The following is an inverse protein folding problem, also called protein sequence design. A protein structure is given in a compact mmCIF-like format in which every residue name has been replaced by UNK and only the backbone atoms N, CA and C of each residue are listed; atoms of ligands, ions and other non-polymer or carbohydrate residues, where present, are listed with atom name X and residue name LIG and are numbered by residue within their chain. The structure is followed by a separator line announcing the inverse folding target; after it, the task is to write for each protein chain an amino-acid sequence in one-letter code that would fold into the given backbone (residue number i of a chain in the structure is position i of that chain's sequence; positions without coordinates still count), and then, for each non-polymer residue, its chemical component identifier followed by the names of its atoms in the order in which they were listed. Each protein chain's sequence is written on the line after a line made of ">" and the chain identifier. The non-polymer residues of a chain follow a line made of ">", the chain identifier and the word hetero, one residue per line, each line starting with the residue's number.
data_IF_057427894645
#
_entry.id   IF_057427894645
#
_cell.length_a   1.000
_cell.length_b   1.000
_cell.length_c   1.000
_cell.angle_alpha   90.00
_cell.angle_beta   90.00
_cell.angle_gamma   90.00
#
_symmetry.space_group_name_H-M   'P 1'
#
loop_
_entity.id
_entity.type
_entity.pdbx_description
1 polymer ?
#
# COMPACT_ATOMS: atom_id res chain seq x y z
N UNK A 1 -0.93 -18.49 -27.88
CA UNK A 1 -0.09 -19.06 -26.95
C UNK A 1 1.40 -17.32 -27.15
N UNK A 2 1.15 -17.32 -25.83
CA UNK A 2 2.21 -15.62 -25.96
C UNK A 2 3.56 -16.74 -25.19
N UNK A 3 4.34 -16.56 -26.04
CA UNK A 3 5.89 -17.88 -25.66
C UNK A 3 6.53 -16.51 -24.86
N UNK A 4 6.35 -16.35 -23.40
CA UNK A 4 7.38 -15.10 -22.18
C UNK A 4 8.72 -14.83 -23.23
N UNK A 5 8.93 -14.06 -23.78
CA UNK A 5 10.47 -13.49 -24.27
C UNK A 5 11.31 -13.67 -22.98
N UNK A 6 12.60 -14.18 -23.56
CA UNK A 6 14.03 -14.24 -22.45
C UNK A 6 14.07 -13.04 -22.67
N UNK A 7 13.78 -12.82 -21.58
CA UNK A 7 14.88 -11.11 -20.61
C UNK A 7 16.24 -11.27 -21.47
N UNK A 8 15.89 -9.64 -21.86
CA UNK A 8 17.55 -9.20 -22.08
C UNK A 8 17.92 -8.56 -21.00
N UNK A 9 18.94 -8.34 -20.74
CA UNK A 9 19.83 -7.93 -19.70
C UNK A 9 19.43 -6.23 -19.96
N UNK A 10 19.07 -5.48 -18.87
CA UNK A 10 19.36 -4.02 -18.82
C UNK A 10 20.58 -3.26 -19.37
N UNK A 11 21.01 -2.56 -20.08
CA UNK A 11 21.86 -2.38 -20.83
C UNK A 11 22.33 -1.29 -19.28
N UNK A 12 23.42 -1.56 -18.92
CA UNK A 12 24.23 -1.12 -17.45
C UNK A 12 25.69 -1.27 -17.55
N UNK A 13 26.65 -0.96 -16.65
CA UNK A 13 27.89 -1.05 -17.03
C UNK A 13 28.28 -1.78 -14.97
N UNK A 14 28.09 -3.01 -15.15
CA UNK A 14 28.49 -3.99 -14.18
C UNK A 14 29.92 -4.23 -14.45
N UNK A 15 30.30 -3.23 -13.84
CA UNK A 15 31.84 -3.16 -14.10
C UNK A 15 32.99 -4.44 -13.59
N UNK A 16 33.07 -5.21 -14.29
CA UNK A 16 33.99 -6.54 -13.64
C UNK A 16 33.49 -7.62 -13.02
N UNK A 17 32.26 -7.98 -13.81
CA UNK A 17 31.87 -9.24 -13.64
C UNK A 17 31.47 -10.06 -15.29
N UNK A 18 31.78 -10.90 -15.55
CA UNK A 18 31.34 -11.31 -16.89
C UNK A 18 29.66 -12.00 -16.85
N UNK A 19 28.95 -10.93 -17.92
CA UNK A 19 27.76 -11.34 -18.11
C UNK A 19 27.45 -12.73 -18.49
N UNK A 20 26.45 -13.21 -17.97
CA UNK A 20 25.97 -15.09 -18.51
C UNK A 20 25.91 -14.94 -20.26
N UNK A 21 25.68 -16.00 -20.47
CA UNK A 21 25.55 -16.36 -22.27
C UNK A 21 24.06 -16.17 -21.85
N UNK A 22 23.51 -15.48 -23.59
CA UNK A 22 21.64 -15.24 -23.60
C UNK A 22 21.67 -16.78 -23.38
N UNK A 23 20.37 -16.87 -21.79
CA UNK A 23 19.32 -17.91 -22.19
C UNK A 23 19.12 -18.48 -23.79
N UNK A 24 19.28 -19.45 -23.34
CA UNK A 24 18.13 -20.50 -24.37
C UNK A 24 16.69 -20.45 -24.79
N UNK A 25 15.60 -20.45 -25.52
CA UNK A 25 14.64 -20.65 -25.63
C UNK A 25 13.86 -21.76 -25.79
N UNK A 26 12.99 -22.80 -24.79
CA UNK A 26 13.28 -22.14 -23.44
C UNK A 26 14.31 -22.29 -22.88
N UNK A 27 14.72 -21.46 -21.80
CA UNK A 27 15.89 -21.62 -20.77
C UNK A 27 16.13 -22.95 -20.26
N UNK A 28 17.22 -23.20 -20.18
CA UNK A 28 17.56 -24.60 -20.03
C UNK A 28 17.97 -24.55 -17.95
N UNK A 29 18.39 -25.57 -17.36
CA UNK A 29 18.56 -25.46 -15.85
C UNK A 29 19.63 -25.08 -15.49
N UNK A 30 20.94 -25.36 -16.74
CA UNK A 30 22.28 -24.32 -16.91
C UNK A 30 22.12 -22.83 -16.93
N UNK A 31 21.25 -22.69 -17.62
CA UNK A 31 20.79 -20.96 -17.65
C UNK A 31 20.11 -20.22 -16.55
N UNK A 32 19.67 -21.07 -15.65
CA UNK A 32 18.79 -20.80 -14.00
C UNK A 32 20.18 -21.01 -13.39
N UNK A 33 21.11 -22.05 -13.13
CA UNK A 33 22.12 -21.64 -12.62
C UNK A 33 23.41 -20.65 -12.53
N UNK A 34 23.47 -20.47 -13.99
CA UNK A 34 23.93 -19.16 -14.44
C UNK A 34 23.77 -17.85 -14.22
N UNK A 35 22.35 -18.01 -13.94
CA UNK A 35 21.46 -16.60 -13.32
C UNK A 35 21.97 -16.12 -11.65
N UNK A 36 21.97 -17.45 -11.08
CA UNK A 36 22.35 -17.49 -9.56
C UNK A 36 23.87 -17.60 -9.19
N UNK A 37 24.82 -18.10 -10.05
CA UNK A 37 26.06 -17.26 -10.56
C UNK A 37 26.24 -15.92 -10.46
N UNK A 38 25.99 -15.39 -11.24
CA UNK A 38 26.02 -14.14 -11.50
C UNK A 38 25.49 -13.26 -10.60
N UNK A 39 23.99 -13.43 -9.83
CA UNK A 39 23.86 -12.83 -8.36
C UNK A 39 24.93 -12.97 -7.67
N UNK A 40 25.16 -13.91 -6.99
CA UNK A 40 25.84 -14.11 -6.45
C UNK A 40 27.88 -13.57 -6.86
N UNK A 41 28.52 -13.49 -7.78
CA UNK A 41 28.94 -12.35 -8.23
C UNK A 41 29.22 -10.95 -7.95
N UNK A 42 27.83 -10.62 -8.14
CA UNK A 42 27.50 -9.11 -8.31
C UNK A 42 27.48 -8.48 -6.62
N UNK A 43 26.85 -9.36 -5.78
CA UNK A 43 26.90 -9.13 -4.42
C UNK A 43 28.12 -8.86 -4.04
N UNK A 44 28.93 -10.22 -4.52
CA UNK A 44 30.20 -9.99 -3.96
C UNK A 44 31.48 -9.36 -4.34
N UNK A 45 31.03 -8.50 -5.54
CA UNK A 45 31.64 -7.31 -6.42
C UNK A 45 31.29 -5.79 -5.84
N UNK A 46 29.68 -5.97 -5.20
CA UNK A 46 29.35 -5.07 -4.30
C UNK A 46 30.14 -5.23 -2.58
N UNK A 47 30.37 -5.88 -2.51
CA UNK A 47 31.08 -6.30 -1.07
C UNK A 47 32.68 -5.75 -1.00
N UNK A 48 32.91 -6.00 -1.99
CA UNK A 48 34.55 -6.06 -2.39
C UNK A 48 34.93 -4.08 -1.95
N UNK A 49 34.03 -3.12 -2.56
CA UNK A 49 34.40 -2.04 -2.37
C UNK A 49 35.00 -1.15 -3.72
N UNK A 50 35.69 0.12 -3.82
CA UNK A 50 36.27 0.29 -5.03
C UNK A 50 35.34 1.28 -5.82
N UNK A 51 36.39 1.56 -6.62
CA UNK A 51 35.58 2.74 -7.82
C UNK A 51 34.68 2.22 -8.47
N UNK A 52 34.94 0.56 -9.14
CA UNK A 52 34.42 -0.23 -9.84
C UNK A 52 33.02 -1.08 -9.39
N UNK A 53 33.13 -0.98 -8.34
CA UNK A 53 31.72 -1.93 -7.39
C UNK A 53 30.46 -1.68 -8.28
N UNK A 54 29.57 -2.73 -8.14
CA UNK A 54 27.88 -2.83 -8.42
C UNK A 54 27.63 -1.79 -7.14
N UNK A 55 26.44 -0.99 -7.96
CA UNK A 55 25.51 -0.75 -7.44
C UNK A 55 24.31 -1.41 -6.55
N UNK A 56 23.58 -0.87 -5.50
CA UNK A 56 22.74 -1.45 -5.61
C UNK A 56 21.60 -1.32 -6.30
N UNK A 57 21.67 -0.66 -7.75
CA UNK A 57 20.89 -0.41 -8.56
C UNK A 57 21.18 -2.00 -9.07
N UNK A 58 22.67 -2.24 -9.81
CA UNK A 58 22.61 -3.11 -10.27
C UNK A 58 22.22 -4.99 -9.74
N UNK A 59 22.49 -4.85 -8.68
CA UNK A 59 21.88 -6.14 -8.03
C UNK A 59 20.66 -6.37 -7.81
N UNK A 60 19.31 -5.35 -8.19
CA UNK A 60 18.29 -5.05 -8.65
C UNK A 60 17.92 -5.57 -9.85
N UNK A 61 18.87 -5.28 -11.04
CA UNK A 61 19.17 -5.54 -12.20
C UNK A 61 18.97 -7.23 -12.13
N UNK A 62 19.83 -7.97 -11.49
CA UNK A 62 20.29 -9.21 -11.93
C UNK A 62 19.56 -9.72 -11.24
N UNK A 63 18.84 -9.17 -10.43
CA UNK A 63 17.68 -9.83 -9.52
C UNK A 63 16.17 -10.30 -9.79
N UNK A 64 16.18 -8.88 -10.95
CA UNK A 64 15.03 -9.40 -12.08
C UNK A 64 15.11 -9.76 -12.81
N UNK A 65 16.76 -10.31 -13.62
CA UNK A 65 17.28 -11.34 -14.82
C UNK A 65 17.20 -12.34 -14.18
N UNK A 66 17.14 -12.99 -13.22
CA UNK A 66 16.99 -14.40 -11.97
C UNK A 66 15.57 -14.46 -12.34
N UNK A 67 14.83 -13.90 -11.73
CA UNK A 67 13.55 -14.42 -11.84
C UNK A 67 13.05 -14.06 -12.97
N UNK A 68 13.47 -13.38 -13.83
CA UNK A 68 12.90 -13.39 -15.16
C UNK A 68 13.12 -15.17 -16.25
N UNK A 69 14.38 -15.37 -15.98
CA UNK A 69 14.90 -16.45 -16.26
C UNK A 69 13.98 -17.53 -15.71
N UNK A 70 14.23 -17.99 -14.51
CA UNK A 70 12.94 -18.85 -13.51
C UNK A 70 11.94 -19.11 -13.80
N UNK A 71 10.80 -17.46 -14.04
CA UNK A 71 9.82 -17.74 -14.78
C UNK A 71 9.53 -18.26 -16.36
N UNK A 72 10.87 -17.82 -17.14
CA UNK A 72 10.59 -18.52 -18.69
C UNK A 72 10.76 -20.28 -18.63
N UNK A 73 12.05 -20.36 -17.36
CA UNK A 73 12.85 -22.06 -17.44
C UNK A 73 10.72 -22.78 -17.05
N UNK A 74 10.27 -22.48 -16.20
CA UNK A 74 8.62 -22.81 -15.47
C UNK A 74 7.93 -22.92 -16.82
N UNK A 75 7.97 -22.12 -17.81
CA UNK A 75 7.30 -22.91 -19.06
C UNK A 75 5.85 -22.68 -18.80
N UNK A 76 4.84 -21.97 -19.68
CA UNK A 76 3.38 -22.36 -19.75
C UNK A 76 3.02 -23.98 -19.96
N UNK A 77 4.09 -25.05 -19.88
CA UNK A 77 3.41 -26.35 -20.53
C UNK A 77 3.99 -27.48 -19.72
N UNK A 78 5.03 -26.57 -18.42
CA UNK A 78 4.92 -27.70 -17.35
C UNK A 78 4.05 -27.63 -16.44
N UNK A 79 3.19 -28.92 -15.61
CA UNK A 79 2.05 -28.28 -14.87
C UNK A 79 2.14 -27.79 -13.52
N UNK A 80 2.86 -26.27 -13.72
CA UNK A 80 3.10 -25.40 -12.98
C UNK A 80 1.68 -24.53 -12.67
N UNK A 81 0.68 -25.55 -12.23
CA UNK A 81 -0.60 -24.96 -11.08
C UNK A 81 0.49 -24.87 -9.96
N UNK A 82 0.59 -23.84 -9.08
CA UNK A 82 1.53 -23.74 -8.07
C UNK A 82 0.53 -24.65 -7.37
N UNK A 83 1.37 -25.19 -6.55
CA UNK A 83 1.29 -26.15 -5.49
C UNK A 83 0.55 -26.15 -4.67
N UNK A 84 -0.83 -26.88 -4.17
CA UNK A 84 -1.97 -26.53 -3.43
C UNK A 84 -1.25 -25.80 -1.88
N UNK A 85 -0.17 -26.79 -1.51
CA UNK A 85 0.81 -25.83 -0.30
C UNK A 85 0.83 -24.28 -0.53
N UNK A 86 1.86 -24.18 -2.00
CA UNK A 86 1.67 -22.54 -1.92
C UNK A 86 0.33 -21.80 -2.08
N UNK A 87 -0.44 -22.33 -2.97
CA UNK A 87 -1.76 -21.60 -3.05
C UNK A 87 -2.43 -21.83 -1.44
N UNK A 88 -2.08 -22.41 -0.83
CA UNK A 88 -2.57 -22.11 1.02
C UNK A 88 -1.69 -21.43 1.37
N UNK A 89 -0.85 -21.05 1.20
CA UNK A 89 0.29 -20.30 1.96
C UNK A 89 0.22 -18.55 1.09
N UNK A 90 -0.03 -18.50 0.09
CA UNK A 90 -0.65 -17.26 -0.33
C UNK A 90 -1.96 -16.56 -0.17
N UNK A 91 -2.80 -17.74 0.19
CA UNK A 91 -4.43 -17.13 1.09
C UNK A 91 -3.81 -16.72 2.76
N UNK A 92 -3.07 -17.68 3.06
CA UNK A 92 -3.19 -16.92 4.33
C UNK A 92 -2.31 -15.69 4.42
N UNK A 93 -1.43 -15.22 3.40
CA UNK A 93 -0.53 -14.28 3.84
C UNK A 93 -1.73 -12.98 3.39
N UNK A 94 -2.37 -13.05 2.31
CA UNK A 94 -3.53 -12.27 1.79
C UNK A 94 -4.52 -11.82 2.87
N UNK A 95 -4.80 -13.16 3.58
CA UNK A 95 -5.56 -13.10 4.95
C UNK A 95 -4.94 -11.84 6.23
N UNK A 96 -3.94 -11.97 6.53
CA UNK A 96 -2.53 -11.40 7.42
C UNK A 96 -2.31 -9.93 6.52
N UNK A 97 -1.93 -9.89 5.65
CA UNK A 97 -2.41 -8.56 4.74
C UNK A 97 -3.40 -7.99 5.00
N UNK A 98 -4.54 -8.06 4.49
CA UNK A 98 -6.19 -7.69 4.91
C UNK A 98 -6.21 -7.13 6.34
N UNK A 99 -5.84 -8.37 7.05
CA UNK A 99 -5.80 -8.08 8.83
C UNK A 99 -4.82 -6.72 9.13
N UNK A 100 -3.72 -6.74 8.46
CA UNK A 100 -3.02 -5.54 8.99
C UNK A 100 -3.59 -4.35 8.63
N UNK A 101 -3.66 -3.91 7.42
CA UNK A 101 -4.88 -3.17 6.50
C UNK A 101 -6.03 -2.63 7.62
N UNK A 102 -6.58 -3.39 7.81
CA UNK A 102 -7.92 -2.89 8.56
C UNK A 102 -7.40 -2.54 10.54
N UNK A 103 -6.04 -3.38 10.77
CA UNK A 103 -5.23 -2.69 12.14
C UNK A 103 -4.79 -1.24 11.87
N UNK A 104 -4.08 -0.95 10.66
CA UNK A 104 -3.49 0.43 9.76
C UNK A 104 -4.73 1.09 10.26
N UNK A 105 -5.27 1.21 9.67
CA UNK A 105 -6.74 1.85 9.15
C UNK A 105 -7.28 2.41 10.80
N UNK A 106 -7.66 1.47 11.24
CA UNK A 106 -8.17 1.85 12.96
C UNK A 106 -7.21 2.83 13.80
N UNK A 107 -6.19 2.19 13.87
CA UNK A 107 -5.03 3.12 14.53
C UNK A 107 -4.77 4.51 13.77
N UNK A 108 -4.60 4.85 12.73
CA UNK A 108 -4.69 6.07 12.02
C UNK A 108 -6.03 6.77 12.43
N UNK A 109 -7.20 6.34 12.23
CA UNK A 109 -8.62 6.57 12.89
C UNK A 109 -8.55 7.30 14.11
N UNK A 110 -7.83 6.07 15.34
CA UNK A 110 -7.96 6.51 16.48
C UNK A 110 -6.89 7.68 16.49
N UNK A 111 -5.81 7.65 16.03
CA UNK A 111 -4.65 8.62 16.93
C UNK A 111 -4.72 9.80 15.94
N UNK A 112 -5.57 9.82 14.54
CA UNK A 112 -6.33 11.46 14.48
C UNK A 112 -8.01 11.72 15.48
N UNK A 113 -8.19 10.98 15.49
CA UNK A 113 -9.47 11.41 16.76
C UNK A 113 -8.53 11.90 18.03
N UNK A 114 -7.43 11.24 18.62
CA UNK A 114 -6.07 11.54 20.01
C UNK A 114 -6.03 13.25 19.16
N UNK A 115 -5.55 13.31 18.62
CA UNK A 115 -4.83 14.59 18.22
C UNK A 115 -6.44 15.68 18.35
N UNK A 116 -7.20 15.38 17.30
CA UNK A 116 -8.47 16.30 17.71
C UNK A 116 -8.92 16.70 19.15
N UNK A 117 -8.62 15.52 19.70
CA UNK A 117 -8.99 15.79 21.21
C UNK A 117 -8.41 16.99 21.83
N UNK A 118 -7.28 17.24 21.64
CA UNK A 118 -6.08 17.58 21.99
C UNK A 118 -5.88 19.19 21.19
N UNK A 119 -6.54 19.74 19.77
CA UNK A 119 -6.55 20.53 19.20
C UNK A 119 -7.84 21.88 19.51
N UNK A 120 -8.48 21.36 21.05
CA UNK A 120 -9.81 21.91 21.24
C UNK A 120 -10.47 22.74 20.28
N UNK A 121 -10.38 23.71 20.00
CA UNK A 121 -11.29 24.10 19.28
C UNK A 121 -11.31 24.53 17.71
N UNK A 122 -10.09 23.86 17.26
CA UNK A 122 -9.89 24.24 16.15
C UNK A 122 -8.80 25.44 15.45
N UNK A 123 -8.48 26.52 16.29
CA UNK A 123 -8.58 27.47 15.56
C UNK A 123 -6.54 27.56 15.83
N UNK A 124 -5.91 27.36 16.64
CA UNK A 124 -4.49 27.46 16.43
C UNK A 124 -4.21 26.30 15.70
N UNK A 125 -5.06 25.14 15.95
CA UNK A 125 -4.28 23.82 15.60
C UNK A 125 -5.35 22.93 14.92
N UNK A 126 -6.28 23.16 13.76
CA UNK A 126 -7.17 22.74 12.80
C UNK A 126 -6.97 21.25 13.33
N UNK A 127 -8.44 20.74 13.17
CA UNK A 127 -8.68 19.57 13.37
C UNK A 127 -8.20 18.63 11.88
N UNK A 128 -7.40 17.20 12.28
CA UNK A 128 -7.60 16.29 11.19
C UNK A 128 -8.62 15.68 10.31
N UNK A 129 -9.11 15.15 9.56
CA UNK A 129 -10.09 14.68 8.79
C UNK A 129 -9.89 13.06 9.31
N UNK A 130 -10.85 12.50 10.39
CA UNK A 130 -10.94 10.97 10.46
C UNK A 130 -10.95 10.20 9.32
N UNK A 131 -10.67 9.02 8.84
CA UNK A 131 -11.29 8.63 7.66
C UNK A 131 -12.37 7.40 7.82
N UNK A 132 -12.94 7.25 7.21
CA UNK A 132 -14.18 6.05 7.64
C UNK A 132 -13.58 4.68 8.21
N UNK A 133 -14.12 3.62 8.39
CA UNK A 133 -14.03 2.48 8.28
C UNK A 133 -13.16 1.36 7.36
N UNK A 134 -13.12 2.18 6.07
CA UNK A 134 -12.45 1.67 5.06
C UNK A 134 -11.26 2.65 4.43
N UNK A 135 -11.21 3.34 5.60
CA UNK A 135 -9.50 3.99 5.35
C UNK A 135 -10.22 5.51 4.56
N UNK A 136 -10.99 5.84 3.92
CA UNK A 136 -11.55 7.13 3.20
C UNK A 136 -11.80 8.04 3.87
N UNK A 137 -11.10 9.35 3.00
CA UNK A 137 -11.22 10.39 3.65
C UNK A 137 -12.66 11.07 3.18
N UNK A 138 -13.55 11.55 4.07
CA UNK A 138 -15.15 12.32 3.88
C UNK A 138 -14.83 13.28 2.40
N UNK A 139 -13.64 13.75 2.26
CA UNK A 139 -13.27 15.40 1.87
C UNK A 139 -12.56 15.01 0.60
N UNK A 140 -11.87 13.73 0.37
CA UNK A 140 -11.74 13.29 -1.05
C UNK A 140 -12.59 12.37 -1.86
N UNK A 141 -13.69 12.12 -1.87
CA UNK A 141 -14.51 11.77 -2.36
C UNK A 141 -14.76 12.20 -3.48
N UNK A 142 -15.04 11.38 -4.46
CA UNK A 142 -15.15 11.39 -6.09
C UNK A 142 -16.58 12.02 -5.94
N UNK A 143 -17.62 11.34 -5.28
CA UNK A 143 -19.04 11.64 -5.55
C UNK A 143 -19.50 12.36 -4.13
N UNK A 144 -20.02 13.25 -3.98
CA UNK A 144 -20.68 14.35 -2.73
C UNK A 144 -19.31 14.78 -1.77
N UNK A 145 -18.33 15.36 -2.32
CA UNK A 145 -17.46 15.23 -1.42
C UNK A 145 -17.63 16.61 -0.07
N UNK A 146 -17.99 16.37 1.17
CA UNK A 146 -18.26 17.19 2.47
C UNK A 146 -16.99 17.87 2.69
N UNK A 147 -17.64 19.17 3.39
CA UNK A 147 -16.79 19.92 3.29
C UNK A 147 -15.92 19.55 4.83
N UNK A 148 -14.54 20.38 4.55
CA UNK A 148 -13.49 20.12 5.54
C UNK A 148 -13.87 20.17 6.95
N UNK A 149 -13.90 19.19 8.06
CA UNK A 149 -14.22 20.07 9.70
C UNK A 149 -12.60 20.31 10.17
N UNK A 150 -12.20 21.26 10.07
CA UNK A 150 -11.36 21.51 10.35
C UNK A 150 -11.02 22.55 11.77
N UNK A 151 -12.64 22.89 12.20
CA UNK A 151 -12.54 24.13 13.34
C UNK A 151 -14.29 23.82 14.13
N UNK A 152 -14.36 24.21 15.25
CA UNK A 152 -15.90 24.06 15.80
C UNK A 152 -16.83 24.56 14.74
N UNK A 153 -16.39 25.88 14.35
CA UNK A 153 -17.02 26.87 13.50
C UNK A 153 -17.67 26.13 12.31
N UNK A 154 -16.66 25.13 11.55
CA UNK A 154 -17.03 24.55 10.53
C UNK A 154 -18.10 23.52 10.92
N UNK A 155 -18.22 22.83 12.06
CA UNK A 155 -19.38 21.88 12.64
C UNK A 155 -20.63 22.50 12.85
N UNK A 156 -20.35 23.85 13.32
CA UNK A 156 -21.42 24.73 13.79
C UNK A 156 -22.30 25.02 12.41
N UNK A 157 -21.53 25.15 11.07
CA UNK A 157 -21.62 25.93 9.70
C UNK A 157 -22.42 24.87 9.11
N UNK A 158 -22.27 23.54 9.07
CA UNK A 158 -22.65 22.28 8.63
C UNK A 158 -24.04 22.51 8.38
N UNK A 159 -24.73 22.20 7.50
CA UNK A 159 -25.96 22.49 6.67
C UNK A 159 -26.96 21.11 7.45
N UNK A 160 -28.06 20.79 7.35
CA UNK A 160 -28.97 19.63 7.97
C UNK A 160 -28.44 18.53 6.48
N UNK A 161 -28.26 19.01 5.81
CA UNK A 161 -28.11 17.81 4.54
C UNK A 161 -26.48 17.12 4.45
N UNK A 162 -25.78 18.44 4.92
CA UNK A 162 -24.10 18.01 5.12
C UNK A 162 -24.35 17.24 6.39
N UNK A 163 -24.46 17.74 7.62
CA UNK A 163 -24.23 16.64 8.61
C UNK A 163 -25.17 15.06 9.25
N UNK A 164 -26.49 15.20 8.02
CA UNK A 164 -26.94 14.01 7.32
C UNK A 164 -25.72 13.18 7.08
N UNK A 165 -25.62 13.90 5.58
CA UNK A 165 -24.40 12.98 4.95
C UNK A 165 -22.99 12.64 5.72
N UNK A 166 -22.72 13.50 6.94
CA UNK A 166 -21.48 12.96 7.33
C UNK A 166 -21.65 11.83 7.92
N UNK A 167 -22.81 11.91 8.92
CA UNK A 167 -23.39 10.34 9.74
C UNK A 167 -23.46 9.16 8.97
N UNK A 168 -24.22 9.66 7.79
CA UNK A 168 -24.41 8.19 6.78
C UNK A 168 -23.10 7.80 6.58
N UNK A 169 -22.12 8.50 6.18
CA UNK A 169 -20.47 8.50 5.90
C UNK A 169 -20.11 7.62 6.65
N UNK A 170 -20.14 7.91 8.04
CA UNK A 170 -19.35 7.41 9.15
C UNK A 170 -20.33 6.21 9.48
N UNK A 171 -21.30 5.91 9.10
CA UNK A 171 -22.58 4.60 9.90
C UNK A 171 -22.87 5.25 10.74
N UNK A 172 -22.62 6.12 11.55
CA UNK A 172 -23.05 6.64 13.02
C UNK A 172 -24.69 6.30 12.79
N UNK A 173 -25.49 5.36 14.13
CA UNK A 173 -26.59 5.53 14.35
C UNK A 173 -27.60 6.89 14.49
N UNK A 174 -28.58 7.06 14.06
CA UNK A 174 -29.38 8.50 14.30
C UNK A 174 -31.10 7.80 13.47
N UNK A 175 -31.73 8.12 14.33
CA UNK A 175 -33.00 8.20 14.10
C UNK A 175 -33.05 9.76 12.86
N UNK A 176 -34.10 9.85 11.59
CA UNK A 176 -34.89 10.82 10.71
C UNK A 176 -35.10 12.12 11.92
N UNK A 177 -35.70 11.48 12.91
CA UNK A 177 -36.75 12.71 14.10
C UNK A 177 -35.24 13.22 14.82
N UNK A 178 -33.94 12.45 15.05
CA UNK A 178 -33.12 13.32 15.94
C UNK A 178 -32.86 14.34 15.69
N UNK A 179 -32.48 15.30 16.81
CA UNK A 179 -32.60 16.78 17.12
C UNK A 179 -30.91 17.37 16.15
N UNK A 180 -31.08 18.16 16.06
CA UNK A 180 -29.76 18.45 15.51
C UNK A 180 -28.43 18.64 16.12
N UNK A 181 -28.54 18.90 17.74
CA UNK A 181 -28.04 18.81 18.37
C UNK A 181 -27.19 17.42 19.07
N UNK A 182 -28.30 16.68 18.88
CA UNK A 182 -27.82 15.16 19.17
C UNK A 182 -27.04 14.53 18.08
N UNK A 183 -27.17 15.28 16.77
CA UNK A 183 -26.48 14.77 15.73
C UNK A 183 -25.33 15.57 15.64
N UNK A 184 -25.43 16.53 16.12
CA UNK A 184 -23.37 17.25 16.26
C UNK A 184 -23.04 16.52 17.65
N UNK A 185 -23.36 16.50 18.36
CA UNK A 185 -23.18 15.23 19.48
C UNK A 185 -22.14 13.83 19.10
N UNK A 186 -23.13 13.06 18.28
CA UNK A 186 -22.43 12.36 17.51
C UNK A 186 -21.14 12.21 17.07
N UNK A 187 -21.44 13.55 15.80
CA UNK A 187 -20.47 13.58 14.84
C UNK A 187 -19.42 14.18 15.74
N UNK A 188 -18.81 14.68 16.65
CA UNK A 188 -18.18 15.06 17.54
C UNK A 188 -17.56 14.24 17.98
N UNK A 189 -18.37 13.58 18.85
CA UNK A 189 -17.79 12.49 19.65
C UNK A 189 -16.73 11.03 18.86
N UNK A 190 -17.44 11.40 17.29
CA UNK A 190 -16.60 10.30 16.39
C UNK A 190 -15.40 10.74 15.82
N UNK A 191 -15.18 12.23 15.74
CA UNK A 191 -14.06 13.24 15.33
C UNK A 191 -13.33 13.44 16.46
N UNK A 192 -13.43 13.40 17.39
CA UNK A 192 -12.57 13.73 19.04
C UNK A 192 -12.86 15.47 19.02
N UNK A 193 -13.68 15.63 18.56
CA UNK A 193 -14.77 16.80 19.14
C UNK A 193 -14.92 17.41 20.47
N UNK A 194 -14.17 17.78 21.13
CA UNK A 194 -14.91 17.70 22.62
C UNK A 194 -14.95 19.58 22.59
N UNK A 195 -14.95 20.19 21.76
CA UNK A 195 -15.16 21.88 22.12
C UNK A 195 -16.87 21.84 22.08
N UNK A 196 -17.60 22.85 22.72
CA UNK A 196 -19.03 22.80 22.81
C UNK A 196 -19.28 23.57 21.42
N UNK A 197 -20.18 22.90 20.72
CA UNK A 197 -20.79 23.58 19.15
C UNK A 197 -22.23 24.32 19.69
#
# INVERSE_FOLDING_TARGET
>A
MNRIAVPTFPRGRAQGVDRPARPQNPPSLQDVANANIFLEDIKHNAARGGADRALEEDIAKVTAYRHSVLNAYGGPDQNNAMPAWAHELERRLNQRFTRLEVMSTRLEAMSTKMYNMFSLRGRQVPYMMVPNRDGIDPTGREINPLPPLRTVQDLRNLTAAQLNNYLDFYQLPYVRRTTREVKLGLLRNHIGCVAEV
#
